data_IF_661836938194
#
_entry.id   IF_661836938194
#
_cell.length_a   1.000
_cell.length_b   1.000
_cell.length_c   1.000
_cell.angle_alpha   90.00
_cell.angle_beta   90.00
_cell.angle_gamma   90.00
#
_symmetry.space_group_name_H-M   'P 1'
#
loop_
_entity.id
_entity.type
_entity.pdbx_description
1 polymer ?
#
# COMPACT_ATOMS: atom_id res chain seq x y z
N UNK A 1 -26.86 47.32 9.80
CA UNK A 1 -27.36 46.03 9.90
C UNK A 1 -27.22 45.16 8.99
N UNK A 2 -26.88 44.79 7.87
CA UNK A 2 -26.82 43.84 6.79
C UNK A 2 -26.19 42.35 6.59
N UNK A 3 -27.67 41.70 6.62
CA UNK A 3 -27.52 40.45 6.92
C UNK A 3 -26.81 39.63 5.69
N UNK A 4 -25.72 39.06 6.06
CA UNK A 4 -25.20 38.17 4.57
C UNK A 4 -25.29 36.88 4.88
N UNK A 5 -26.48 36.36 4.13
CA UNK A 5 -26.81 35.14 3.78
C UNK A 5 -26.05 33.77 4.01
N UNK A 6 -26.42 32.69 4.50
CA UNK A 6 -25.42 31.98 5.50
C UNK A 6 -25.51 30.76 4.45
N UNK A 7 -25.57 31.11 3.03
CA UNK A 7 -25.35 30.15 1.98
C UNK A 7 -24.38 30.29 1.00
N UNK A 8 -23.41 31.33 1.36
CA UNK A 8 -22.19 31.79 0.78
C UNK A 8 -20.59 30.60 2.02
N UNK A 9 -21.22 30.62 2.60
CA UNK A 9 -20.00 29.93 3.45
C UNK A 9 -19.77 28.82 3.63
N UNK A 10 -21.32 28.06 3.05
CA UNK A 10 -21.41 26.59 2.62
C UNK A 10 -20.90 25.80 1.78
N UNK A 11 -20.64 26.91 0.25
CA UNK A 11 -20.25 26.93 -0.58
C UNK A 11 -18.74 26.39 -0.62
N UNK A 12 -17.75 27.75 -0.02
CA UNK A 12 -16.66 27.99 0.36
C UNK A 12 -15.52 26.76 0.57
N UNK A 13 -16.05 25.95 1.50
CA UNK A 13 -15.63 24.67 1.93
C UNK A 13 -15.72 23.42 1.41
N UNK A 14 -16.92 23.31 0.67
CA UNK A 14 -17.10 22.80 -0.26
C UNK A 14 -16.42 22.51 -1.53
N UNK A 15 -15.74 23.35 -2.00
CA UNK A 15 -14.95 23.14 -3.09
C UNK A 15 -13.42 22.80 -2.73
N UNK A 16 -12.49 22.82 -1.73
CA UNK A 16 -11.75 21.92 -1.39
C UNK A 16 -11.74 20.18 -0.98
N UNK A 17 -13.20 19.86 -1.31
CA UNK A 17 -12.94 18.37 -0.83
C UNK A 17 -13.09 17.80 -2.16
N UNK A 18 -13.24 18.84 -3.66
CA UNK A 18 -12.89 17.63 -4.74
C UNK A 18 -11.71 18.17 -5.30
N UNK A 19 -11.64 16.54 -5.73
CA UNK A 19 -9.65 16.32 -6.35
C UNK A 19 -8.09 16.18 -5.30
N UNK A 20 -8.42 14.58 -4.46
CA UNK A 20 -7.28 13.97 -4.04
C UNK A 20 -6.17 13.94 -4.71
N UNK A 21 -6.31 13.81 -6.31
CA UNK A 21 -5.74 13.65 -7.32
C UNK A 21 -4.40 15.17 -7.92
N UNK A 22 -5.31 16.37 -7.32
CA UNK A 22 -4.76 17.78 -7.62
C UNK A 22 -3.91 18.06 -6.62
N UNK A 23 -3.83 17.56 -5.66
CA UNK A 23 -2.86 18.13 -3.99
C UNK A 23 -1.66 17.06 -4.27
N UNK A 24 -1.87 16.13 -4.41
CA UNK A 24 -0.77 14.38 -4.93
C UNK A 24 0.19 15.18 -6.21
N UNK A 25 -0.53 15.39 -6.68
CA UNK A 25 0.35 16.16 -8.40
C UNK A 25 0.84 17.17 -8.01
N UNK A 26 0.50 18.14 -7.32
CA UNK A 26 0.96 19.21 -6.77
C UNK A 26 2.47 19.24 -6.09
N UNK A 27 2.10 18.69 -5.13
CA UNK A 27 3.52 17.70 -3.94
C UNK A 27 4.49 17.54 -4.84
N UNK A 28 3.88 16.42 -5.87
CA UNK A 28 5.30 15.24 -6.52
C UNK A 28 5.65 16.09 -7.78
N UNK A 29 4.87 17.39 -8.26
CA UNK A 29 5.41 18.34 -9.30
C UNK A 29 6.28 19.45 -8.76
N UNK A 30 6.07 20.45 -7.32
CA UNK A 30 6.76 20.54 -6.12
C UNK A 30 7.82 20.39 -5.84
N UNK A 31 7.88 19.42 -5.16
CA UNK A 31 9.52 18.41 -3.90
C UNK A 31 9.29 17.40 -4.91
N UNK A 32 9.32 16.56 -5.41
CA UNK A 32 9.97 15.63 -6.23
C UNK A 32 11.38 15.96 -6.73
N UNK A 33 12.39 15.58 -6.66
CA UNK A 33 13.89 15.78 -6.67
C UNK A 33 14.34 15.39 -8.10
N UNK A 34 13.24 14.69 -8.78
CA UNK A 34 13.53 13.55 -10.15
C UNK A 34 13.26 14.29 -11.34
N UNK A 35 13.70 14.67 -12.67
CA UNK A 35 13.84 15.20 -13.49
C UNK A 35 12.47 14.45 -14.64
N UNK A 36 11.78 15.60 -15.44
CA UNK A 36 10.40 14.57 -16.10
C UNK A 36 10.67 13.99 -17.05
N UNK A 37 12.48 13.54 -17.26
CA UNK A 37 13.10 12.33 -18.15
C UNK A 37 13.30 11.24 -17.11
N UNK A 38 13.13 11.20 -15.82
CA UNK A 38 13.07 10.35 -14.94
C UNK A 38 11.95 10.11 -14.89
N UNK A 39 10.92 10.54 -14.47
CA UNK A 39 9.41 10.44 -13.96
C UNK A 39 8.57 10.19 -15.50
N UNK A 40 9.28 10.69 -16.32
CA UNK A 40 8.67 10.00 -17.77
C UNK A 40 8.67 8.42 -18.16
N UNK A 41 9.57 7.58 -17.52
CA UNK A 41 10.11 6.32 -17.28
C UNK A 41 8.58 5.28 -16.81
N UNK A 42 7.55 5.55 -16.85
CA UNK A 42 6.14 5.14 -16.58
C UNK A 42 6.25 3.75 -16.64
N UNK A 43 6.02 2.43 -15.74
CA UNK A 43 5.84 1.65 -15.94
C UNK A 43 4.55 1.36 -16.66
N UNK A 44 4.96 0.71 -17.85
CA UNK A 44 3.01 0.28 -18.63
C UNK A 44 2.30 -0.88 -17.81
N UNK A 45 1.13 0.10 -17.09
CA UNK A 45 -0.20 -0.35 -16.75
C UNK A 45 -1.49 -0.31 -17.37
N UNK A 46 -2.01 -1.59 -17.69
CA UNK A 46 -3.19 -1.92 -18.38
C UNK A 46 -4.07 -1.56 -16.96
N UNK A 47 -4.91 -0.44 -17.53
CA UNK A 47 -5.97 -0.01 -17.12
C UNK A 47 -7.30 -1.26 -16.48
N UNK A 48 -7.50 -2.30 -15.48
CA UNK A 48 -8.50 -3.50 -15.69
C UNK A 48 -10.27 -2.45 -15.68
N UNK A 49 -10.16 -1.67 -14.62
CA UNK A 49 -11.74 -1.39 -14.24
C UNK A 49 -11.32 -0.68 -12.92
N UNK A 50 -12.66 0.60 -12.48
CA UNK A 50 -12.39 0.96 -11.34
C UNK A 50 -13.61 0.22 -10.70
N UNK A 51 -13.75 -0.03 -9.06
CA UNK A 51 -14.96 0.03 -8.31
C UNK A 51 -15.16 2.05 -7.65
N UNK A 52 -16.66 1.99 -7.58
CA UNK A 52 -16.93 3.37 -6.92
C UNK A 52 -18.31 2.68 -6.81
N UNK A 53 -19.17 3.48 -5.41
CA UNK A 53 -20.22 3.96 -4.75
C UNK A 53 -20.95 4.62 -5.98
N UNK A 54 -20.37 5.79 -6.45
CA UNK A 54 -21.15 6.75 -7.03
C UNK A 54 -20.78 6.64 -8.15
N UNK A 55 -21.13 7.65 -9.30
CA UNK A 55 -21.61 7.74 -10.68
C UNK A 55 -19.94 7.69 -10.68
N UNK A 56 -19.50 7.10 -12.38
CA UNK A 56 -18.35 7.74 -12.99
C UNK A 56 -18.08 8.50 -13.40
N UNK A 57 -17.12 9.33 -12.92
CA UNK A 57 -16.93 11.04 -13.27
C UNK A 57 -16.40 10.41 -14.86
N UNK A 58 -16.90 11.00 -15.87
CA UNK A 58 -16.76 10.78 -17.34
C UNK A 58 -15.61 11.59 -18.17
N UNK A 59 -15.04 12.41 -17.32
CA UNK A 59 -14.07 13.30 -17.74
C UNK A 59 -12.25 12.48 -17.19
N UNK A 60 -12.71 11.91 -16.18
CA UNK A 60 -11.54 11.08 -15.96
C UNK A 60 -10.58 10.18 -16.42
N UNK A 61 -9.53 10.16 -16.79
CA UNK A 61 -8.76 9.29 -17.21
C UNK A 61 -7.38 8.69 -16.44
N UNK A 62 -7.70 7.22 -16.78
CA UNK A 62 -8.43 6.93 -18.05
C UNK A 62 -9.82 6.57 -17.78
N UNK A 63 -10.53 6.71 -18.96
CA UNK A 63 -11.69 6.99 -18.73
C UNK A 63 -12.42 5.06 -18.23
N UNK A 64 -13.45 5.78 -16.88
CA UNK A 64 -13.26 5.28 -15.86
C UNK A 64 -14.46 4.02 -16.13
N UNK A 65 -13.89 2.44 -16.32
CA UNK A 65 -15.39 1.56 -16.72
C UNK A 65 -15.15 0.38 -15.12
N UNK A 66 -16.45 -0.16 -15.12
CA UNK A 66 -16.74 -1.27 -13.68
C UNK A 66 -15.22 -2.65 -14.01
N UNK A 67 -15.09 -2.86 -12.97
CA UNK A 67 -14.02 -3.67 -13.06
C UNK A 67 -14.85 -4.96 -13.30
N UNK A 68 -14.66 -5.71 -13.68
CA UNK A 68 -15.34 -6.80 -14.33
C UNK A 68 -14.98 -8.11 -13.17
N UNK A 69 -16.06 -8.59 -12.63
CA UNK A 69 -16.03 -9.72 -11.96
C UNK A 69 -14.73 -10.88 -12.37
N UNK A 70 -13.97 -10.59 -13.17
CA UNK A 70 -13.02 -11.71 -13.71
C UNK A 70 -11.58 -10.87 -14.35
N UNK A 71 -10.70 -10.60 -13.65
CA UNK A 71 -9.21 -9.92 -14.55
C UNK A 71 -8.16 -10.99 -14.36
N UNK A 72 -7.49 -10.53 -15.46
CA UNK A 72 -5.81 -11.32 -16.13
C UNK A 72 -5.05 -10.96 -15.35
N UNK A 73 -4.94 -11.80 -13.96
CA UNK A 73 -4.10 -11.28 -13.19
C UNK A 73 -3.59 -13.09 -12.56
N UNK A 74 -2.38 -13.39 -11.89
CA UNK A 74 -2.20 -14.34 -11.48
C UNK A 74 -1.94 -15.87 -13.19
N UNK A 75 -1.44 -17.30 -12.19
CA UNK A 75 -1.41 -17.86 -13.25
C UNK A 75 -2.70 -18.35 -14.13
N UNK A 76 -4.10 -18.31 -13.85
CA UNK A 76 -5.19 -18.48 -14.92
C UNK A 76 -6.00 -17.78 -15.09
N UNK A 77 -5.80 -15.99 -14.23
CA UNK A 77 -6.52 -15.01 -14.01
C UNK A 77 -7.44 -15.08 -12.55
N UNK A 78 -8.33 -14.27 -12.30
CA UNK A 78 -8.34 -13.88 -10.82
C UNK A 78 -10.03 -13.69 -10.86
N UNK A 79 -10.98 -14.37 -10.13
CA UNK A 79 -12.29 -13.67 -9.36
C UNK A 79 -12.23 -12.99 -8.54
N UNK A 80 -13.11 -11.86 -9.00
CA UNK A 80 -13.34 -10.91 -8.25
C UNK A 80 -14.55 -11.05 -7.39
N UNK A 81 -14.59 -10.72 -6.28
CA UNK A 81 -15.69 -10.59 -5.55
C UNK A 81 -15.94 -9.90 -4.61
N UNK A 82 -17.41 -8.56 -4.95
CA UNK A 82 -17.25 -7.58 -3.89
C UNK A 82 -18.02 -7.43 -2.95
N UNK A 83 -18.14 -7.53 -1.66
CA UNK A 83 -19.31 -7.78 -0.86
C UNK A 83 -19.20 -6.34 0.09
N UNK A 84 -20.59 -5.32 -0.19
CA UNK A 84 -21.08 -4.65 0.68
C UNK A 84 -21.75 -5.08 1.98
N UNK A 85 -21.32 -4.34 3.05
CA UNK A 85 -21.91 -4.63 4.13
C UNK A 85 -22.61 -3.45 4.55
N UNK A 86 -23.37 -3.38 6.17
CA UNK A 86 -23.62 -2.22 6.35
C UNK A 86 -22.67 -1.21 6.67
N UNK A 87 -21.75 -1.67 7.16
CA UNK A 87 -20.67 -0.92 7.92
C UNK A 87 -19.16 -1.01 7.04
N UNK A 88 -19.05 -2.08 6.07
CA UNK A 88 -17.85 -2.36 5.40
C UNK A 88 -17.98 -2.23 4.03
N UNK A 89 -17.12 -2.37 3.15
CA UNK A 89 -16.72 -2.95 1.56
C UNK A 89 -15.50 -3.92 1.88
N UNK A 90 -15.54 -4.69 1.04
CA UNK A 90 -14.42 -5.82 1.13
C UNK A 90 -14.53 -6.25 -0.24
N UNK A 91 -13.39 -6.39 -0.96
CA UNK A 91 -13.31 -7.06 -2.02
C UNK A 91 -12.20 -8.35 -1.69
N UNK A 92 -13.01 -9.60 -2.30
CA UNK A 92 -11.90 -10.94 -2.00
C UNK A 92 -11.75 -11.26 -3.47
N UNK A 93 -10.53 -11.32 -3.46
CA UNK A 93 -9.48 -12.22 -5.01
C UNK A 93 -9.47 -13.36 -4.87
N UNK A 94 -10.03 -14.20 -5.67
CA UNK A 94 -9.23 -15.86 -5.68
C UNK A 94 -8.49 -16.01 -7.14
N UNK A 95 -8.12 -17.01 -7.05
CA UNK A 95 -7.55 -17.94 -7.79
C UNK A 95 -6.68 -18.98 -7.54
N UNK A 96 -5.85 -20.02 -8.58
CA UNK A 96 -5.05 -20.90 -8.43
C UNK A 96 -3.36 -20.96 -8.78
N UNK A 97 -2.87 -20.81 -8.07
CA UNK A 97 -1.62 -21.36 -8.52
C UNK A 97 -1.42 -22.58 -9.42
N UNK A 98 0.22 -22.65 -10.08
CA UNK A 98 0.70 -23.31 -10.63
C UNK A 98 0.29 -24.81 -10.63
N UNK A 99 0.17 -25.34 -9.25
CA UNK A 99 -0.55 -26.79 -8.83
C UNK A 99 -1.68 -26.81 -8.27
N UNK A 100 -2.61 -26.10 -9.10
CA UNK A 100 -4.04 -25.85 -8.92
C UNK A 100 -4.68 -25.97 -7.60
N UNK A 101 -3.65 -25.20 -6.78
CA UNK A 101 -3.80 -25.11 -5.14
C UNK A 101 -5.01 -23.80 -5.20
N UNK A 102 -5.92 -23.45 -4.48
CA UNK A 102 -6.54 -22.54 -4.33
C UNK A 102 -5.81 -21.19 -3.50
N UNK A 103 -5.94 -19.76 -3.47
CA UNK A 103 -5.09 -18.54 -2.86
C UNK A 103 -6.68 -17.55 -3.14
N UNK A 104 -6.60 -16.85 -2.08
CA UNK A 104 -7.37 -16.02 -1.80
C UNK A 104 -6.77 -14.85 -0.75
N UNK A 105 -7.48 -13.51 -1.36
CA UNK A 105 -7.10 -12.11 -0.70
C UNK A 105 -7.89 -11.39 -0.20
N UNK A 106 -8.30 -11.37 0.74
CA UNK A 106 -9.23 -9.95 1.25
C UNK A 106 -8.84 -8.37 1.67
N UNK A 107 -9.44 -7.72 1.05
CA UNK A 107 -9.29 -6.37 1.18
C UNK A 107 -10.04 -5.92 1.25
N UNK A 108 -10.22 -4.57 2.62
CA UNK A 108 -11.07 -3.54 2.94
C UNK A 108 -11.16 -2.08 3.04
N UNK A 109 -11.60 -1.88 4.03
CA UNK A 109 -11.30 -0.02 4.61
C UNK A 109 -11.17 0.38 3.17
N UNK A 110 -9.96 1.32 3.82
CA UNK A 110 -9.27 2.51 2.94
C UNK A 110 -8.91 1.81 1.64
N UNK A 111 -8.70 0.73 1.26
CA UNK A 111 -8.39 0.33 0.12
C UNK A 111 -9.58 0.12 -0.60
N UNK A 112 -11.20 -0.04 -0.23
CA UNK A 112 -12.22 -0.34 -1.02
C UNK A 112 -13.18 0.83 -0.59
N UNK A 113 -13.62 0.86 0.28
CA UNK A 113 -14.92 1.90 0.94
C UNK A 113 -14.67 3.25 -0.24
N UNK A 114 -13.89 3.58 -0.67
CA UNK A 114 -13.88 5.23 -1.31
C UNK A 114 -13.69 4.61 -3.16
N UNK A 115 -13.75 3.61 -3.32
CA UNK A 115 -13.70 3.25 -4.73
C UNK A 115 -12.02 3.47 -4.74
N UNK A 116 -11.27 2.40 -6.00
CA UNK A 116 -10.28 2.35 -6.34
C UNK A 116 -10.24 1.64 -7.69
N UNK A 117 -8.84 2.22 -8.10
CA UNK A 117 -8.67 2.13 -9.78
C UNK A 117 -7.48 0.84 -9.73
N UNK A 118 -7.98 0.15 -10.73
CA UNK A 118 -7.61 -1.68 -10.50
C UNK A 118 -6.48 -1.19 -12.04
N UNK A 119 -5.31 -1.84 -12.08
CA UNK A 119 -4.17 -2.33 -12.63
C UNK A 119 -4.03 -3.32 -12.86
N UNK A 120 -3.24 -4.01 -14.25
CA UNK A 120 -2.62 -5.07 -14.27
C UNK A 120 -0.84 -4.67 -15.14
N UNK A 121 -0.25 -5.48 -14.65
CA UNK A 121 1.37 -5.51 -15.47
C UNK A 121 2.03 -6.77 -14.64
N UNK A 122 3.09 -7.39 -15.51
CA UNK A 122 4.24 -8.50 -15.07
C UNK A 122 5.38 -7.19 -14.44
N UNK A 123 5.17 -6.99 -12.59
CA UNK A 123 5.69 -6.17 -12.64
C UNK A 123 7.45 -6.34 -11.93
N UNK A 124 7.78 -7.62 -11.88
CA UNK A 124 8.99 -8.11 -11.34
C UNK A 124 9.73 -9.24 -12.84
N UNK A 125 8.57 -9.35 -14.32
CA UNK A 125 9.35 -9.90 -14.95
C UNK A 125 9.67 -10.87 -15.10
N UNK A 126 8.56 -11.46 -14.04
CA UNK A 126 8.37 -13.23 -13.92
C UNK A 126 7.67 -13.55 -14.78
N UNK A 127 6.58 -13.04 -15.66
CA UNK A 127 6.06 -13.84 -16.78
C UNK A 127 4.64 -14.17 -16.11
N UNK A 128 4.51 -13.73 -15.27
CA UNK A 128 2.84 -14.16 -14.85
C UNK A 128 1.85 -12.24 -14.24
N UNK A 129 1.10 -12.24 -14.56
CA UNK A 129 0.62 -10.81 -14.82
C UNK A 129 0.38 -10.60 -12.95
N UNK A 130 0.42 -9.74 -12.41
CA UNK A 130 0.14 -9.08 -11.38
C UNK A 130 -1.13 -7.71 -11.46
N UNK A 131 -1.11 -7.46 -10.06
CA UNK A 131 -2.46 -6.17 -10.08
C UNK A 131 -2.15 -5.23 -9.02
N UNK A 132 -2.61 -4.29 -9.62
CA UNK A 132 -2.30 -2.79 -8.70
C UNK A 132 -3.36 -2.22 -8.78
N UNK A 133 -3.38 -2.01 -7.55
CA UNK A 133 -5.13 -1.34 -6.87
C UNK A 133 -4.30 0.32 -6.62
N UNK A 134 -5.14 0.97 -6.83
CA UNK A 134 -5.13 2.44 -5.90
C UNK A 134 -6.15 3.27 -6.24
N UNK A 135 -5.69 3.18 -4.12
CA UNK A 135 -7.36 3.58 -3.37
C UNK A 135 -7.00 5.04 -2.95
N UNK A 136 -7.83 6.02 -2.52
CA UNK A 136 -7.95 7.09 -2.06
C UNK A 136 -7.61 7.24 -0.23
N UNK A 137 -7.23 7.55 0.55
CA UNK A 137 -7.35 7.25 2.10
C UNK A 137 -8.62 8.32 2.61
N UNK A 138 -9.30 8.97 1.24
CA UNK A 138 -9.76 10.48 2.17
C UNK A 138 -9.38 10.92 3.72
N UNK A 139 -8.49 11.35 3.75
CA UNK A 139 -7.60 11.42 5.19
C UNK A 139 -8.34 12.65 5.13
N UNK A 140 -8.21 13.48 6.16
CA UNK A 140 -8.66 14.64 6.64
C UNK A 140 -7.46 15.68 6.84
N UNK A 141 -6.98 16.89 6.37
CA UNK A 141 -5.76 17.07 5.91
C UNK A 141 -5.81 18.19 4.56
N UNK A 142 -4.74 18.41 4.27
CA UNK A 142 -4.29 19.42 3.06
C UNK A 142 -4.10 19.01 2.04
N UNK A 143 -3.65 17.20 2.28
CA UNK A 143 -3.07 16.83 0.93
C UNK A 143 -3.27 15.64 0.94
N UNK A 144 -4.57 14.88 1.02
CA UNK A 144 -4.95 13.39 1.05
C UNK A 144 -4.10 12.52 0.44
N UNK A 145 -3.54 11.63 1.41
CA UNK A 145 -2.69 10.27 0.83
C UNK A 145 -3.34 9.37 -0.03
N UNK A 146 -2.83 9.10 -0.68
CA UNK A 146 -3.01 7.25 -1.12
C UNK A 146 -2.75 6.01 -1.31
N UNK A 147 -3.41 4.67 -1.37
CA UNK A 147 -2.49 3.59 -0.93
C UNK A 147 -2.23 3.31 -2.51
N UNK A 148 -1.20 2.65 -2.67
CA UNK A 148 -1.05 1.62 -3.80
C UNK A 148 -0.79 0.40 -2.91
N UNK A 149 -2.12 -0.71 -3.12
CA UNK A 149 -1.49 -2.22 -2.87
C UNK A 149 -1.46 -3.26 -3.97
N UNK A 150 -0.39 -3.92 -4.24
CA UNK A 150 0.28 -4.63 -4.78
C UNK A 150 -0.25 -5.86 -5.05
N UNK A 151 -0.40 -6.90 -6.10
CA UNK A 151 -0.57 -8.54 -6.01
C UNK A 151 0.43 -8.93 -6.92
N UNK A 152 0.83 -9.40 -6.17
CA UNK A 152 2.48 -10.06 -6.95
C UNK A 152 2.31 -11.66 -6.85
N UNK A 153 2.95 -12.78 -7.49
CA UNK A 153 2.56 -13.90 -7.57
C UNK A 153 4.50 -14.45 -7.80
N UNK A 154 4.32 -15.30 -6.21
CA UNK A 154 5.90 -16.12 -5.97
C UNK A 154 5.84 -17.17 -7.13
N UNK A 155 6.96 -17.74 -7.52
CA UNK A 155 7.43 -19.14 -8.23
C UNK A 155 6.45 -19.90 -8.15
N UNK A 156 5.63 -20.13 -7.43
CA UNK A 156 4.42 -21.06 -7.76
C UNK A 156 3.25 -20.45 -7.97
N UNK A 157 3.15 -19.07 -8.03
CA UNK A 157 1.94 -18.53 -8.57
C UNK A 157 0.97 -18.20 -7.34
N UNK A 158 1.36 -18.49 -6.53
CA UNK A 158 0.50 -17.77 -5.28
C UNK A 158 0.89 -16.16 -4.75
N UNK A 159 -0.28 -15.68 -4.71
CA UNK A 159 -0.18 -14.41 -4.40
C UNK A 159 1.00 -13.54 -3.06
N UNK A 160 1.36 -12.57 -3.34
CA UNK A 160 2.24 -11.93 -2.30
C UNK A 160 1.83 -10.20 -2.19
N UNK A 161 0.88 -9.72 -1.31
CA UNK A 161 0.24 -8.51 -1.00
C UNK A 161 1.52 -7.69 -0.55
N UNK A 162 1.80 -6.49 -1.33
CA UNK A 162 2.34 -5.18 -0.35
C UNK A 162 1.20 -3.90 -0.41
N UNK A 163 1.82 -3.46 0.17
CA UNK A 163 1.02 -1.98 0.49
C UNK A 163 1.84 -0.62 1.05
N UNK A 164 1.47 0.32 0.33
CA UNK A 164 2.22 1.83 1.07
C UNK A 164 1.57 3.33 0.93
N UNK A 165 1.24 3.42 1.52
CA UNK A 165 0.15 4.66 1.79
C UNK A 165 1.64 5.66 1.23
N UNK A 166 0.97 7.17 0.62
CA UNK A 166 2.01 8.09 0.09
C UNK A 166 1.17 9.42 -0.87
N UNK A 167 2.09 10.02 -1.43
CA UNK A 167 1.61 10.94 -2.30
C UNK A 167 1.21 10.63 -3.56
N UNK A 168 0.30 9.60 -3.92
CA UNK A 168 0.39 8.99 -5.17
C UNK A 168 -0.65 9.67 -6.17
N UNK A 169 -0.77 9.48 -7.54
CA UNK A 169 -1.67 9.63 -8.22
C UNK A 169 -1.75 9.17 -10.08
N UNK A 170 -3.22 8.69 -9.84
CA UNK A 170 -2.78 8.28 -11.15
C UNK A 170 -2.52 9.45 -12.07
N UNK A 171 -2.40 9.27 -13.52
CA UNK A 171 -2.30 9.82 -14.69
C UNK A 171 -2.82 9.10 -15.72
N UNK A 172 -3.05 9.40 -17.16
CA UNK A 172 -4.06 8.87 -18.14
C UNK A 172 -3.76 7.58 -18.99
N UNK A 173 -2.43 6.86 -18.55
CA UNK A 173 -1.79 5.87 -19.05
C UNK A 173 -1.20 4.87 -17.70
N UNK A 174 -1.72 5.38 -16.48
CA UNK A 174 -1.54 4.50 -15.31
C UNK A 174 -1.27 5.24 -14.15
N UNK A 175 -0.19 5.16 -13.37
CA UNK A 175 -0.22 5.83 -12.31
C UNK A 175 1.66 6.36 -11.99
N UNK A 176 1.35 7.98 -11.73
CA UNK A 176 2.62 8.79 -12.38
C UNK A 176 3.85 7.85 -11.56
N UNK A 177 3.50 7.23 -10.05
CA UNK A 177 4.94 7.24 -9.41
C UNK A 177 5.56 5.83 -9.13
N UNK A 178 4.92 4.88 -10.63
CA UNK A 178 4.90 3.42 -11.05
C UNK A 178 5.85 3.17 -11.90
N UNK A 179 7.40 3.04 -11.92
CA UNK A 179 8.31 3.36 -13.20
C UNK A 179 8.67 2.58 -13.43
N UNK A 180 9.65 2.49 -14.43
CA UNK A 180 11.03 1.46 -14.73
C UNK A 180 11.92 2.41 -14.74
N UNK A 181 12.63 2.97 -13.59
CA UNK A 181 13.39 3.93 -13.29
C UNK A 181 14.56 3.60 -14.45
N UNK A 182 15.82 2.46 -14.14
CA UNK A 182 16.49 1.87 -14.34
C UNK A 182 16.55 1.29 -15.66
N UNK A 183 15.12 0.90 -16.74
CA UNK A 183 14.82 0.47 -17.98
C UNK A 183 15.40 -1.74 -18.04
N UNK A 184 15.46 -2.15 -16.49
CA UNK A 184 15.75 -3.37 -16.83
C UNK A 184 14.54 -4.06 -17.11
N UNK A 185 13.14 -3.45 -16.68
CA UNK A 185 11.88 -3.98 -17.07
C UNK A 185 10.88 -4.36 -16.14
N UNK A 186 11.53 -4.04 -14.91
CA UNK A 186 10.78 -4.30 -13.49
C UNK A 186 10.36 -3.35 -12.86
N UNK A 187 9.36 -3.16 -12.05
CA UNK A 187 8.68 -1.65 -11.37
C UNK A 187 9.28 -1.79 -10.57
N UNK A 188 9.63 -0.31 -10.21
CA UNK A 188 9.89 0.60 -8.67
C UNK A 188 8.50 1.86 -8.86
N UNK A 189 8.50 1.74 -7.25
CA UNK A 189 7.55 2.64 -6.15
C UNK A 189 8.28 4.29 -6.51
N UNK A 190 8.14 5.09 -6.68
CA UNK A 190 8.42 6.45 -6.20
C UNK A 190 7.68 6.45 -5.17
N UNK A 191 8.44 6.92 -3.85
CA UNK A 191 7.92 7.44 -2.09
C UNK A 191 8.12 8.10 -1.96
N UNK A 192 6.91 9.15 -1.55
CA UNK A 192 7.56 10.78 -0.75
C UNK A 192 6.93 10.95 0.35
N UNK A 193 7.83 11.04 1.59
CA UNK A 193 7.46 11.24 3.32
C UNK A 193 7.53 12.69 3.40
N UNK A 194 7.48 12.97 4.56
CA UNK A 194 7.95 14.24 5.07
C UNK A 194 8.02 14.14 5.86
N UNK A 195 9.85 14.45 6.98
CA UNK A 195 10.39 14.20 7.97
C UNK A 195 11.39 15.06 7.98
N UNK A 196 11.16 15.14 9.32
CA UNK A 196 12.06 16.48 10.02
C UNK A 196 12.90 17.75 9.32
N UNK A 197 11.96 18.38 8.87
CA UNK A 197 11.51 19.40 7.94
C UNK A 197 12.49 18.79 6.20
N UNK A 198 12.08 18.25 5.70
CA UNK A 198 12.73 17.37 4.69
C UNK A 198 11.39 16.08 3.52
N UNK A 199 11.05 17.26 2.38
CA UNK A 199 10.70 15.42 1.81
C UNK A 199 11.79 14.31 1.68
N UNK A 200 11.45 13.26 1.83
CA UNK A 200 12.35 12.30 1.62
C UNK A 200 11.66 11.38 0.75
N UNK A 201 12.65 10.93 -0.55
CA UNK A 201 12.47 10.43 -1.32
C UNK A 201 13.21 8.84 -2.11
N UNK A 202 12.32 7.88 -1.36
CA UNK A 202 12.77 6.38 -1.75
C UNK A 202 12.29 6.24 -3.14
N UNK A 203 12.77 4.67 -3.14
CA UNK A 203 12.54 3.91 -4.15
C UNK A 203 12.18 2.64 -3.71
N UNK A 204 10.85 1.43 -3.78
CA UNK A 204 10.80 0.48 -3.70
C UNK A 204 11.13 -0.06 -5.48
N UNK A 205 11.87 -1.27 -5.51
CA UNK A 205 12.04 -2.24 -6.59
C UNK A 205 11.25 -3.63 -6.22
N UNK A 206 10.43 -4.00 -7.19
CA UNK A 206 9.62 -5.24 -7.57
C UNK A 206 10.61 -6.24 -8.29
N UNK A 207 10.75 -7.43 -7.18
CA UNK A 207 11.56 -8.55 -7.74
C UNK A 207 11.54 -9.68 -7.22
N UNK A 208 10.98 -10.84 -7.68
CA UNK A 208 10.78 -12.37 -6.96
C UNK A 208 9.71 -12.43 -6.19
N UNK A 209 8.70 -11.28 -6.88
CA UNK A 209 7.15 -10.94 -6.03
C UNK A 209 7.51 -10.32 -4.56
N UNK A 210 8.32 -9.86 -4.89
CA UNK A 210 8.56 -8.90 -3.70
C UNK A 210 9.12 -7.27 -3.60
N UNK A 211 8.69 -6.76 -2.77
CA UNK A 211 9.15 -4.70 -2.86
C UNK A 211 10.47 -5.01 -1.68
N UNK A 212 11.03 -4.20 -1.97
CA UNK A 212 12.62 -3.83 -1.43
C UNK A 212 12.89 -2.36 -1.63
N UNK A 213 13.16 -1.68 -0.16
CA UNK A 213 13.59 -0.30 -0.81
C UNK A 213 14.74 -0.31 -0.58
N UNK A 214 14.79 0.67 -1.78
CA UNK A 214 16.39 0.91 -2.43
C UNK A 214 17.61 1.56 -1.11
N UNK A 215 18.45 1.01 -0.78
CA UNK A 215 19.10 1.94 -0.10
C UNK A 215 20.57 1.89 -0.58
N UNK A 216 21.01 3.16 -1.15
CA UNK A 216 21.98 3.15 -2.12
C UNK A 216 21.72 3.77 -3.76
N UNK A 217 22.48 3.70 -4.26
CA UNK A 217 22.70 3.46 -5.81
C UNK A 217 22.04 2.55 -6.60
N UNK A 218 20.74 3.77 -7.60
CA UNK A 218 20.08 3.02 -8.16
C UNK A 218 19.31 3.65 -9.18
N UNK A 219 19.60 3.16 -10.65
CA UNK A 219 19.92 4.17 -11.82
C UNK A 219 20.64 4.97 -12.02
N UNK A 220 20.81 6.49 -12.09
CA UNK A 220 21.61 7.40 -12.02
C UNK A 220 21.78 8.20 -10.89
N UNK A 221 21.38 7.48 -9.53
CA UNK A 221 20.65 8.59 -8.35
C UNK A 221 21.40 7.59 -7.57
N UNK A 222 21.27 8.10 -6.01
CA UNK A 222 21.47 7.61 -4.47
C UNK A 222 20.41 7.67 -3.95
N UNK A 223 19.57 7.12 -3.54
CA UNK A 223 18.70 7.25 -2.76
C UNK A 223 19.13 6.71 -0.81
N UNK A 224 18.28 6.85 0.24
CA UNK A 224 17.18 7.85 0.16
C UNK A 224 17.61 9.78 -0.89
N UNK A 225 16.81 10.78 -1.60
CA UNK A 225 16.93 11.70 -1.66
C UNK A 225 16.56 12.67 -0.94
N UNK A 226 16.89 14.04 -0.45
CA UNK A 226 16.51 14.63 0.68
C UNK A 226 15.94 16.01 -0.17
N UNK A 227 15.12 16.60 0.05
CA UNK A 227 14.94 17.93 -0.36
C UNK A 227 13.72 18.98 0.90
N UNK A 228 14.77 19.87 0.98
CA UNK A 228 14.20 20.69 1.83
C UNK A 228 12.70 21.35 1.96
N UNK A 229 12.10 21.00 3.07
CA UNK A 229 10.93 21.88 3.11
C UNK A 229 10.86 23.45 3.04
N UNK A 230 10.20 23.96 1.80
CA UNK A 230 10.18 25.62 1.96
C UNK A 230 8.38 25.76 1.71
N UNK A 231 7.84 27.19 1.65
CA UNK A 231 6.93 27.10 1.74
C UNK A 231 6.38 27.96 0.23
N UNK A 232 7.53 27.49 -0.92
CA UNK A 232 8.07 27.72 -2.30
C UNK A 232 7.62 26.18 -2.87
N UNK A 233 8.10 25.91 -4.03
CA UNK A 233 7.88 24.45 -4.50
C UNK A 233 10.03 24.65 -4.70
N UNK A 234 10.55 23.50 -4.18
CA UNK A 234 11.62 23.15 -4.10
C UNK A 234 11.90 21.63 -4.24
N UNK A 235 12.98 21.60 -5.83
CA UNK A 235 13.20 20.33 -5.89
C UNK A 235 14.27 19.75 -6.02
N UNK A 236 14.99 20.67 -5.40
CA UNK A 236 16.92 20.57 -5.53
C UNK A 236 17.13 19.64 -4.28
N UNK A 237 17.61 18.40 -4.17
CA UNK A 237 18.06 17.34 -3.69
C UNK A 237 19.30 18.10 -2.88
N UNK A 238 19.06 18.06 -1.57
CA UNK A 238 20.43 18.48 -0.65
C UNK A 238 20.42 17.30 0.08
N UNK A 239 22.42 17.54 1.06
CA UNK A 239 22.27 16.63 2.31
C UNK A 239 21.59 17.12 3.39
N UNK A 240 20.86 16.79 4.12
CA UNK A 240 20.38 16.95 5.20
C UNK A 240 21.18 17.92 6.29
N UNK A 241 21.09 18.95 6.82
CA UNK A 241 21.78 19.60 8.12
C UNK A 241 22.00 18.73 9.13
N UNK A 242 23.45 19.01 9.44
CA UNK A 242 23.79 18.69 10.87
C UNK A 242 22.82 18.60 11.79
N UNK A 243 22.25 17.63 12.74
CA UNK A 243 21.79 17.29 13.70
C UNK A 243 20.02 17.34 13.15
N UNK A 244 19.97 17.19 11.87
CA UNK A 244 18.93 16.52 11.54
C UNK A 244 18.73 15.19 11.35
N UNK A 245 17.98 14.05 11.47
CA UNK A 245 17.66 12.64 11.10
C UNK A 245 16.09 13.05 10.29
N UNK A 246 16.13 13.38 8.84
CA UNK A 246 14.94 12.67 7.97
C UNK A 246 14.87 11.01 7.94
N UNK A 247 13.54 11.19 8.03
CA UNK A 247 13.59 9.25 8.10
C UNK A 247 12.07 8.95 7.02
N UNK A 248 12.31 7.56 6.78
CA UNK A 248 11.19 6.70 6.23
C UNK A 248 10.96 5.52 6.61
N UNK A 249 9.56 4.82 6.41
CA UNK A 249 9.46 3.47 7.21
C UNK A 249 10.14 3.08 5.70
N UNK A 250 10.56 1.63 6.17
CA UNK A 250 10.72 0.30 5.64
C UNK A 250 9.49 -0.34 5.59
N UNK A 251 9.10 -0.46 4.53
CA UNK A 251 7.53 -1.39 4.11
C UNK A 251 7.99 -2.48 3.29
N UNK A 252 9.35 -2.83 2.95
CA UNK A 252 9.82 -3.91 2.09
C UNK A 252 9.31 -5.47 2.76
N UNK A 253 8.88 -6.15 1.85
CA UNK A 253 8.31 -7.34 2.14
C UNK A 253 9.60 -8.83 2.36
N UNK A 254 10.91 -8.41 1.51
CA UNK A 254 11.62 -9.54 1.05
C UNK A 254 12.59 -9.67 2.00
N UNK A 255 12.46 -9.20 3.22
CA UNK A 255 13.15 -9.92 4.34
C UNK A 255 12.11 -9.45 5.61
N UNK A 256 12.57 -10.71 6.18
CA UNK A 256 11.96 -11.15 7.75
C UNK A 256 12.72 -10.08 8.54
N UNK A 257 11.78 -8.95 9.46
CA UNK A 257 12.97 -8.32 10.37
C UNK A 257 12.57 -9.45 12.13
N UNK A 258 11.64 -10.16 11.66
CA UNK A 258 11.48 -11.21 13.02
C UNK A 258 10.76 -12.17 13.11
N UNK A 259 11.30 -13.27 13.56
CA UNK A 259 10.48 -14.32 13.24
C UNK A 259 10.50 -15.27 14.56
N UNK A 260 9.65 -16.14 14.35
CA UNK A 260 9.00 -16.86 15.79
C UNK A 260 7.61 -17.63 15.59
N UNK A 261 7.33 -17.25 16.76
CA UNK A 261 5.84 -17.69 16.82
C UNK A 261 4.91 -16.46 17.50
N UNK A 262 3.66 -16.45 17.19
CA UNK A 262 2.77 -15.91 17.86
C UNK A 262 2.31 -16.44 18.88
N UNK A 263 2.39 -16.01 19.99
CA UNK A 263 1.68 -16.52 21.22
C UNK A 263 0.39 -15.98 21.55
N UNK A 264 0.00 -14.61 21.72
CA UNK A 264 -1.26 -14.03 21.81
C UNK A 264 -1.31 -12.64 21.66
N UNK A 265 -2.64 -12.28 20.75
CA UNK A 265 -2.90 -10.86 20.50
C UNK A 265 -3.77 -10.28 21.71
N UNK A 266 -3.59 -8.95 22.05
CA UNK A 266 -4.53 -7.94 22.12
C UNK A 266 -5.13 -6.99 21.13
N UNK A 267 -6.61 -7.03 21.30
CA UNK A 267 -6.91 -5.84 20.29
C UNK A 267 -6.65 -4.97 20.51
N UNK A 268 -7.20 -3.77 19.36
CA UNK A 268 -7.03 -2.30 19.48
C UNK A 268 -8.32 -2.10 19.96
N UNK A 269 -8.27 -1.28 21.46
CA UNK A 269 -8.89 -0.30 21.72
C UNK A 269 -9.66 1.39 20.73
N UNK A 270 -10.76 1.50 19.67
CA UNK A 270 -10.74 1.96 18.71
C UNK A 270 -11.02 3.12 19.45
N UNK A 271 -11.90 3.47 20.54
CA UNK A 271 -12.01 4.60 21.39
C UNK A 271 -11.04 5.01 22.10
N UNK A 272 -9.63 4.43 22.25
CA UNK A 272 -8.85 4.77 22.84
C UNK A 272 -7.21 5.16 22.08
N UNK A 273 -7.61 4.50 21.09
CA UNK A 273 -7.16 5.18 19.56
C UNK A 273 -5.28 4.16 19.86
N UNK A 274 -5.71 2.94 20.09
CA UNK A 274 -4.67 2.29 20.22
C UNK A 274 -4.63 1.32 19.42
N UNK A 275 -3.37 0.59 19.09
CA UNK A 275 -3.10 -0.39 18.14
C UNK A 275 -3.11 -1.66 18.62
N UNK A 276 -3.14 -2.57 17.83
CA UNK A 276 -3.09 -4.25 18.19
C UNK A 276 -2.01 -4.01 18.99
N UNK A 277 -1.73 -5.07 19.72
CA UNK A 277 -0.30 -5.57 19.77
C UNK A 277 -0.84 -7.32 20.28
N UNK A 278 1.00 -7.37 19.32
CA UNK A 278 1.49 -8.87 19.46
C UNK A 278 2.11 -9.26 20.03
N UNK A 279 2.01 -10.69 21.01
CA UNK A 279 3.03 -11.17 21.65
C UNK A 279 4.00 -12.04 20.66
N UNK A 280 5.14 -12.39 20.65
CA UNK A 280 5.97 -12.90 19.67
C UNK A 280 6.80 -13.89 20.41
N UNK A 281 6.96 -15.11 20.52
CA UNK A 281 8.34 -15.66 20.68
C UNK A 281 9.35 -15.69 19.88
N UNK A 282 10.31 -15.18 19.43
CA UNK A 282 11.15 -14.74 18.32
C UNK A 282 12.22 -16.08 18.32
N UNK A 283 12.70 -16.47 17.20
CA UNK A 283 13.54 -17.54 17.23
C UNK A 283 14.51 -17.65 18.00
N UNK A 284 15.08 -16.32 18.72
CA UNK A 284 15.96 -16.85 20.13
C UNK A 284 15.62 -17.01 21.15
N UNK A 285 14.32 -17.32 21.39
CA UNK A 285 13.32 -17.70 22.59
C UNK A 285 13.04 -16.36 23.33
N UNK A 286 13.53 -15.51 23.12
CA UNK A 286 12.73 -13.87 23.49
C UNK A 286 11.52 -13.39 23.36
N UNK A 287 10.61 -12.91 24.51
CA UNK A 287 9.08 -12.63 24.16
C UNK A 287 9.59 -11.39 24.03
N UNK A 288 8.66 -10.97 22.61
CA UNK A 288 8.63 -9.07 22.27
C UNK A 288 7.18 -8.71 22.04
N UNK A 289 6.82 -7.67 22.09
CA UNK A 289 5.74 -6.99 21.26
C UNK A 289 5.74 -6.30 20.52
N UNK A 290 4.94 -6.77 19.35
CA UNK A 290 5.13 -5.62 18.33
C UNK A 290 3.79 -5.53 17.88
N UNK A 291 3.29 -4.10 17.86
CA UNK A 291 2.19 -2.92 17.41
C UNK A 291 2.66 -2.69 15.77
N UNK A 292 1.54 -3.40 14.98
CA UNK A 292 0.80 -2.78 14.04
C UNK A 292 0.19 -1.50 13.84
N UNK A 293 0.79 -0.45 13.15
CA UNK A 293 -0.11 1.07 13.49
C UNK A 293 -1.27 0.81 12.93
N UNK A 294 -2.19 0.97 13.46
CA UNK A 294 -3.58 0.51 12.90
C UNK A 294 -4.05 1.95 12.28
N UNK A 295 -3.66 3.06 12.45
CA UNK A 295 -3.87 4.20 11.69
C UNK A 295 -4.34 4.06 9.88
N UNK A 296 -3.35 3.06 9.75
CA UNK A 296 -3.16 3.12 8.02
C UNK A 296 -3.92 2.05 7.41
N UNK A 297 -4.32 0.93 8.11
CA UNK A 297 -5.44 -0.21 7.90
C UNK A 297 -4.32 -1.05 7.37
N UNK A 298 -3.65 -1.02 6.84
CA UNK A 298 -2.41 -1.76 5.88
C UNK A 298 -1.54 -3.40 6.29
N UNK A 299 -1.85 -3.07 7.79
CA UNK A 299 -1.58 -4.37 8.13
C UNK A 299 -1.97 -5.60 7.63
N UNK A 300 -1.44 -6.69 7.20
CA UNK A 300 -1.75 -7.93 6.45
C UNK A 300 -1.58 -9.23 6.89
N UNK A 301 -1.89 -10.11 7.39
CA UNK A 301 -1.95 -11.57 7.79
C UNK A 301 -2.29 -12.44 6.22
N UNK A 302 -0.69 -13.38 6.39
CA UNK A 302 -0.48 -14.29 5.83
C UNK A 302 -0.43 -15.74 5.76
N UNK A 303 -1.74 -16.43 5.57
CA UNK A 303 -1.83 -17.88 5.68
C UNK A 303 -1.13 -18.77 4.55
N UNK A 304 -0.06 -19.21 5.02
CA UNK A 304 0.53 -20.07 3.89
C UNK A 304 0.58 -21.61 4.19
N UNK A 305 0.22 -22.21 3.26
CA UNK A 305 -0.19 -23.72 3.64
C UNK A 305 -0.07 -24.57 2.03
N UNK A 306 0.18 -26.00 2.88
CA UNK A 306 0.54 -26.82 1.26
C UNK A 306 -0.88 -26.73 0.52
N UNK A 307 -2.22 -26.68 1.05
CA UNK A 307 -3.03 -26.31 0.59
C UNK A 307 -3.27 -25.11 -0.51
N UNK A 308 -2.83 -24.25 -0.16
CA UNK A 308 -3.20 -23.05 -0.31
C UNK A 308 -2.80 -21.77 0.14
N UNK A 309 -2.89 -20.66 -0.27
CA UNK A 309 -2.46 -18.91 0.24
C UNK A 309 -3.47 -18.52 0.78
N UNK A 310 -3.93 -17.77 1.97
CA UNK A 310 -4.66 -17.12 2.40
C UNK A 310 -4.40 -15.43 2.94
N UNK A 311 -5.33 -14.53 2.49
CA UNK A 311 -4.08 -13.20 2.89
C UNK A 311 -5.69 -12.77 3.07
N UNK A 312 -5.36 -11.93 4.60
CA UNK A 312 -6.52 -11.16 5.11
C UNK A 312 -5.82 -9.77 5.74
N UNK A 313 -6.28 -8.64 5.38
CA UNK A 313 -5.88 -6.91 5.26
C UNK A 313 -6.49 -6.73 6.52
N UNK A 314 -6.05 -6.08 7.64
CA UNK A 314 -6.69 -5.80 9.16
C UNK A 314 -7.70 -4.77 8.55
N UNK A 315 -7.54 -4.11 7.47
CA UNK A 315 -9.06 -3.29 7.15
C UNK A 315 -10.69 -4.03 6.44
N UNK A 316 -10.47 -4.97 6.57
CA UNK A 316 -11.40 -5.85 6.47
C UNK A 316 -12.33 -6.17 8.05
N UNK A 317 -13.72 -6.82 7.84
CA UNK A 317 -14.16 -6.94 9.27
C UNK A 317 -13.51 -7.55 9.89
N UNK A 318 -13.89 -7.25 11.40
CA UNK A 318 -12.90 -7.33 12.30
C UNK A 318 -13.16 -8.71 13.08
N UNK A 319 -14.16 -9.56 12.48
CA UNK A 319 -14.15 -11.01 12.89
C UNK A 319 -13.24 -11.59 11.99
N UNK A 320 -13.64 -11.53 10.64
CA UNK A 320 -12.60 -12.59 10.27
C UNK A 320 -11.03 -11.89 10.13
N UNK A 321 -10.83 -10.62 10.10
CA UNK A 321 -9.18 -10.06 10.40
C UNK A 321 -8.64 -11.30 11.95
N UNK A 322 -9.74 -11.22 13.54
CA UNK A 322 -9.57 -12.03 14.12
C UNK A 322 -9.50 -13.15 14.42
N UNK A 323 -10.16 -13.91 13.21
CA UNK A 323 -10.48 -15.35 12.94
C UNK A 323 -9.00 -15.52 12.08
N UNK A 324 -8.51 -14.89 11.28
CA UNK A 324 -6.72 -15.05 10.73
C UNK A 324 -6.15 -15.21 12.42
N UNK A 325 -5.90 -14.45 12.74
CA UNK A 325 -5.16 -14.49 14.18
C UNK A 325 -5.31 -15.45 15.08
N UNK A 326 -6.42 -15.76 15.53
CA UNK A 326 -6.71 -17.13 16.49
C UNK A 326 -6.10 -18.08 15.28
N UNK A 327 -6.64 -18.48 14.17
CA UNK A 327 -6.34 -19.53 13.44
C UNK A 327 -4.18 -19.67 13.65
N UNK A 328 -3.65 -18.51 13.47
CA UNK A 328 -2.11 -18.44 13.61
C UNK A 328 -1.57 -18.73 15.17
N UNK A 329 -2.80 -18.21 16.05
CA UNK A 329 -2.01 -18.47 17.82
C UNK A 329 -2.38 -19.71 18.05
N UNK A 330 -3.45 -20.37 18.09
CA UNK A 330 -4.07 -21.47 17.77
C UNK A 330 -3.05 -22.75 17.18
N UNK A 331 -2.91 -22.22 15.67
CA UNK A 331 -2.24 -23.48 15.14
C UNK A 331 -0.91 -23.65 15.51
N UNK A 332 -0.47 -22.89 16.17
CA UNK A 332 0.83 -22.42 16.21
C UNK A 332 1.96 -22.72 15.68
N UNK A 333 1.55 -21.53 14.67
CA UNK A 333 2.07 -21.66 13.16
C UNK A 333 3.73 -20.77 13.34
N UNK A 334 4.73 -21.29 12.46
CA UNK A 334 6.00 -20.52 12.40
C UNK A 334 5.76 -19.06 11.71
N UNK A 335 6.20 -17.57 12.43
CA UNK A 335 5.45 -16.69 11.92
C UNK A 335 7.04 -16.00 11.50
N UNK A 336 6.64 -15.25 10.66
CA UNK A 336 7.95 -14.32 9.94
C UNK A 336 7.28 -12.43 9.98
N UNK A 337 7.45 -11.67 10.20
CA UNK A 337 6.99 -10.65 10.55
C UNK A 337 7.89 -9.25 9.23
N UNK A 338 7.51 -8.70 8.39
CA UNK A 338 8.28 -8.08 7.56
C UNK A 338 7.62 -5.98 7.30
N UNK A 339 8.18 -5.30 6.57
CA UNK A 339 7.90 -4.18 7.42
C UNK A 339 7.96 -3.56 8.62
N UNK A 340 8.14 -2.33 8.44
CA UNK A 340 8.36 -1.04 9.79
C UNK A 340 7.71 -0.10 9.65
N UNK A 341 7.06 0.26 10.35
CA UNK A 341 6.93 2.06 10.33
C UNK A 341 7.52 2.64 11.89
N UNK A 342 8.10 3.73 11.59
CA UNK A 342 8.89 4.23 12.53
C UNK A 342 9.87 3.90 13.11
N UNK A 343 10.69 4.12 14.05
CA UNK A 343 11.77 3.31 14.98
C UNK A 343 11.20 3.04 16.31
N UNK A 344 11.00 3.51 17.23
CA UNK A 344 10.56 3.39 18.47
C UNK A 344 10.29 2.31 18.56
N UNK A 345 9.21 1.72 18.56
CA UNK A 345 8.27 0.26 18.59
C UNK A 345 8.54 -0.40 17.43
N UNK A 346 7.95 -1.51 17.47
CA UNK A 346 8.14 -2.76 16.14
C UNK A 346 6.90 -2.63 15.82
N UNK A 347 6.75 -2.42 14.08
CA UNK A 347 5.60 -2.10 13.75
C UNK A 347 5.14 -3.13 12.46
N UNK A 348 5.03 -3.60 12.89
CA UNK A 348 5.21 -4.86 11.19
C UNK A 348 3.47 -4.55 10.52
N UNK A 349 4.22 -4.42 8.99
CA UNK A 349 2.97 -4.49 7.97
C UNK A 349 2.70 -5.47 7.28
N UNK A 350 3.47 -6.87 7.77
CA UNK A 350 3.14 -8.04 7.06
C UNK A 350 3.33 -9.19 8.35
N UNK A 351 2.28 -10.25 8.77
CA UNK A 351 2.72 -11.23 9.70
C UNK A 351 2.52 -12.48 8.75
N UNK A 352 3.70 -13.22 8.33
CA UNK A 352 3.60 -14.29 7.45
C UNK A 352 3.46 -15.46 7.93
N UNK A 353 2.65 -16.33 8.27
CA UNK A 353 2.65 -17.53 9.28
C UNK A 353 2.26 -18.57 8.29
N UNK A 354 3.62 -19.72 8.52
CA UNK A 354 3.41 -21.17 7.72
C UNK A 354 3.17 -22.14 8.78
N UNK A 355 3.06 -23.41 8.49
CA UNK A 355 2.54 -24.60 8.81
C UNK A 355 3.95 -25.13 9.52
N UNK A 356 4.40 -25.91 10.34
CA UNK A 356 5.78 -26.66 10.42
C UNK A 356 5.29 -27.80 10.11
#
# INVERSE_FOLDING_TARGET
MTYIPSNLVRVGLFLLLLLPHGFAQELTDSYLPLSKAETARRFPLKYEGTFTRGELDPEEKPKPTLLPERVNIGVAGAQIAKQTTEDSEELTITGQDKNGKDWSVMLGGTTVNHGFRFYSADLDKNGIRDGVILAATMGNGTAPTMHITTLTFDESGRPILFEIEGYFHAVKDGIFDVVDMDRDGAAEIIYLNHSDGYWVTNIYECSNARWTRVNGKHAERKFPLYTRFTNRPNRVAVTPKVGRNPESDDLSNATARISGQLLSYKWADVNASEDIVLKVKTSTGKTIECSPTSWYSSFSVVIDKPEGRRIVQMSVNEKDFKAALDEVVNGKYEVAFFGQRGKEQISPEMLWATTK
#
